data_IF_789252901497
#
_entry.id   IF_789252901497
#
_cell.length_a   1.000
_cell.length_b   1.000
_cell.length_c   1.000
_cell.angle_alpha   90.00
_cell.angle_beta   90.00
_cell.angle_gamma   90.00
#
_symmetry.space_group_name_H-M   'P 1'
#
loop_
_entity.id
_entity.type
_entity.pdbx_description
1 polymer ?
#
# COMPACT_ATOMS: atom_id res chain seq x y z
N UNK A 1 -26.48 52.15 11.38
CA UNK A 1 -25.43 51.80 11.91
C UNK A 1 -25.02 50.53 11.85
N UNK A 2 -25.04 49.70 10.54
CA UNK A 2 -25.21 48.22 10.67
C UNK A 2 -23.75 47.70 10.15
N UNK A 3 -22.67 46.81 11.28
CA UNK A 3 -21.28 46.38 11.07
C UNK A 3 -21.76 45.31 9.96
N UNK A 4 -20.78 45.81 9.22
CA UNK A 4 -20.36 45.15 7.95
C UNK A 4 -18.98 44.11 8.47
N UNK A 5 -19.57 42.46 9.25
CA UNK A 5 -18.82 41.48 9.62
C UNK A 5 -18.45 41.03 8.14
N UNK A 6 -16.88 41.50 7.56
CA UNK A 6 -15.64 41.07 6.54
C UNK A 6 -15.38 39.83 7.28
N UNK A 7 -15.46 38.34 7.42
CA UNK A 7 -15.60 37.32 7.42
C UNK A 7 -14.01 37.35 6.11
N UNK A 8 -12.86 37.57 7.02
CA UNK A 8 -12.01 36.93 5.42
C UNK A 8 -12.08 35.36 5.48
N UNK A 9 -12.32 34.82 4.16
CA UNK A 9 -11.80 33.29 3.86
C UNK A 9 -11.00 32.74 4.43
N UNK A 10 -11.05 32.23 5.60
CA UNK A 10 -10.11 31.30 6.04
C UNK A 10 -9.76 30.71 4.71
N UNK A 11 -8.34 30.72 4.73
CA UNK A 11 -7.22 29.66 3.20
C UNK A 11 -6.71 28.65 4.19
N UNK A 12 -8.16 27.53 3.76
CA UNK A 12 -7.43 26.45 4.37
C UNK A 12 -6.06 25.98 4.08
N UNK A 13 -4.81 25.36 4.97
CA UNK A 13 -3.50 25.43 4.77
C UNK A 13 -3.50 24.20 3.77
N UNK A 14 -2.84 25.35 2.55
CA UNK A 14 -2.79 23.73 1.60
C UNK A 14 -1.46 23.20 1.64
N UNK A 15 -0.82 21.91 1.84
CA UNK A 15 0.18 21.15 2.02
C UNK A 15 0.44 20.46 0.99
N UNK A 16 1.77 20.32 0.36
CA UNK A 16 2.15 19.81 -0.69
C UNK A 16 3.32 18.23 -0.50
N UNK A 17 2.69 17.45 -0.42
CA UNK A 17 3.27 16.11 -0.24
C UNK A 17 4.54 15.98 -1.64
N UNK A 18 5.80 16.46 -1.58
CA UNK A 18 7.11 15.98 -2.02
C UNK A 18 7.27 15.03 -1.88
N UNK A 19 7.07 14.43 -0.89
CA UNK A 19 7.82 13.40 -0.59
C UNK A 19 7.49 12.12 -0.14
N UNK A 20 7.53 11.08 -0.68
CA UNK A 20 7.30 9.14 0.19
C UNK A 20 8.54 8.82 0.27
N UNK A 21 8.49 8.86 2.22
CA UNK A 21 9.36 7.56 2.42
C UNK A 21 9.60 6.29 1.83
N UNK A 22 10.52 5.63 1.38
CA UNK A 22 10.37 4.81 0.56
C UNK A 22 10.47 3.18 1.67
N UNK A 23 10.85 3.27 2.43
CA UNK A 23 10.90 2.26 3.49
C UNK A 23 9.34 1.70 4.48
N UNK A 24 9.35 3.13 4.63
CA UNK A 24 7.94 3.26 4.86
C UNK A 24 7.00 2.72 4.32
N UNK A 25 6.84 3.46 2.95
CA UNK A 25 5.28 2.68 1.69
C UNK A 25 5.63 1.29 1.83
N UNK A 26 7.31 0.70 1.30
CA UNK A 26 7.57 -0.66 1.45
C UNK A 26 7.31 -1.17 2.28
N UNK A 27 7.06 -0.74 3.65
CA UNK A 27 6.44 -1.93 4.85
C UNK A 27 4.99 -1.80 5.32
N UNK A 28 4.23 -0.41 5.31
CA UNK A 28 2.81 -0.69 4.66
C UNK A 28 2.47 -1.74 3.66
N UNK A 29 2.33 -1.52 2.35
CA UNK A 29 2.36 -2.31 1.02
C UNK A 29 2.79 -4.26 1.52
N UNK A 30 3.92 -4.00 2.12
CA UNK A 30 4.24 -5.47 2.15
C UNK A 30 3.41 -5.84 3.59
N UNK A 31 3.19 -5.38 4.37
CA UNK A 31 2.28 -6.18 5.81
C UNK A 31 0.79 -5.85 4.98
N UNK A 32 0.42 -5.05 3.85
CA UNK A 32 -1.07 -4.95 3.61
C UNK A 32 -0.77 -6.80 2.79
N UNK A 33 0.08 -6.95 1.48
CA UNK A 33 0.11 -7.84 1.51
C UNK A 33 0.45 -9.34 1.90
N UNK A 34 1.20 -8.96 3.24
CA UNK A 34 1.28 -10.25 4.25
C UNK A 34 -0.32 -10.39 4.83
N UNK A 35 -0.91 -9.44 4.90
CA UNK A 35 -2.60 -9.66 5.79
C UNK A 35 -3.59 -10.44 4.47
N UNK A 36 -3.19 -9.80 3.17
CA UNK A 36 -4.17 -10.64 1.75
C UNK A 36 -3.40 -12.31 1.74
N UNK A 37 -2.34 -12.38 1.71
CA UNK A 37 -1.89 -13.81 1.59
C UNK A 37 -2.17 -14.52 2.49
N UNK A 38 -2.04 -14.09 4.15
CA UNK A 38 -2.65 -14.99 4.96
C UNK A 38 -4.16 -15.13 5.23
N UNK A 39 -4.91 -14.27 4.39
CA UNK A 39 -6.69 -14.56 4.30
C UNK A 39 -6.60 -15.18 2.73
N UNK A 40 -5.81 -14.92 1.84
CA UNK A 40 -5.78 -15.95 0.64
C UNK A 40 -5.54 -17.22 0.38
N UNK A 41 -4.46 -17.39 1.38
CA UNK A 41 -4.02 -18.75 1.14
C UNK A 41 -4.20 -20.20 1.60
N UNK A 42 -5.20 -19.96 2.46
CA UNK A 42 -5.87 -21.15 2.97
C UNK A 42 -7.27 -21.27 1.93
N UNK A 43 -8.03 -20.22 1.92
CA UNK A 43 -9.24 -19.72 0.76
C UNK A 43 -8.73 -20.57 0.00
N UNK A 44 -7.88 -20.45 -1.21
CA UNK A 44 -7.57 -21.19 -2.22
C UNK A 44 -6.18 -22.67 -1.97
N UNK A 45 -5.70 -22.58 -0.61
CA UNK A 45 -5.43 -24.20 -1.10
C UNK A 45 -5.57 -25.07 -0.03
N UNK A 46 -6.63 -24.88 0.61
CA UNK A 46 -6.86 -25.97 2.18
C UNK A 46 -7.93 -27.01 1.11
N UNK A 47 -8.56 -26.96 0.17
CA UNK A 47 -9.38 -28.13 -1.02
C UNK A 47 -8.31 -28.62 -1.37
N UNK A 48 -7.22 -28.44 -1.61
CA UNK A 48 -6.12 -29.38 -2.31
C UNK A 48 -5.48 -29.62 -1.48
N UNK A 49 -5.44 -29.34 -0.57
CA UNK A 49 -4.04 -30.02 0.80
C UNK A 49 -5.26 -31.32 1.77
N UNK A 50 -6.73 -31.04 1.39
CA UNK A 50 -7.77 -32.51 2.19
C UNK A 50 -7.35 -33.15 1.26
N UNK A 51 -7.03 -33.23 -0.03
CA UNK A 51 -7.37 -34.44 -1.08
C UNK A 51 -6.23 -35.44 -0.95
N UNK A 52 -5.24 -35.10 -0.22
CA UNK A 52 -4.25 -36.10 0.16
C UNK A 52 -3.37 -36.23 -1.23
N UNK A 53 -2.19 -37.42 -1.79
CA UNK A 53 -1.53 -37.13 -2.62
C UNK A 53 -0.65 -36.73 -2.97
N UNK A 54 -0.03 -36.53 -4.13
CA UNK A 54 1.07 -35.40 -4.51
C UNK A 54 0.64 -33.89 -4.63
N UNK A 55 -0.66 -33.84 -4.86
CA UNK A 55 -1.44 -32.64 -5.06
C UNK A 55 -1.55 -31.56 -3.91
N UNK A 56 -1.86 -32.29 -2.99
CA UNK A 56 -1.55 -32.37 -1.19
C UNK A 56 -0.33 -31.13 -1.01
N UNK A 57 0.93 -31.94 -1.41
CA UNK A 57 2.32 -31.93 -0.71
C UNK A 57 2.28 -30.23 -1.77
N UNK A 58 2.27 -30.62 -3.10
CA UNK A 58 2.26 -28.83 -4.06
C UNK A 58 1.46 -27.96 -3.30
N UNK A 59 0.16 -28.19 -2.61
CA UNK A 59 -1.04 -26.66 -2.26
C UNK A 59 -0.02 -26.52 -1.24
N UNK A 60 0.64 -27.22 -0.59
CA UNK A 60 0.94 -26.14 1.00
C UNK A 60 2.26 -25.96 0.80
N UNK A 61 3.32 -26.07 -0.87
CA UNK A 61 4.37 -25.61 -1.06
C UNK A 61 3.87 -24.52 -1.22
N UNK A 62 3.05 -24.17 -1.80
CA UNK A 62 2.18 -23.10 -2.96
C UNK A 62 1.74 -21.98 -2.08
N UNK A 63 1.17 -22.45 -0.79
CA UNK A 63 0.62 -21.53 -0.17
C UNK A 63 1.81 -20.98 1.20
N UNK A 64 2.71 -21.49 1.84
CA UNK A 64 3.92 -21.54 1.99
C UNK A 64 4.48 -20.12 1.20
N UNK A 65 4.66 -20.46 -0.04
CA UNK A 65 5.46 -19.64 -0.89
C UNK A 65 4.81 -18.46 -1.27
N UNK A 66 3.62 -18.25 -1.68
CA UNK A 66 2.55 -17.33 -1.32
C UNK A 66 2.60 -16.80 -0.23
N UNK A 67 2.74 -17.13 0.75
CA UNK A 67 2.62 -16.65 2.27
C UNK A 67 3.76 -15.53 2.51
N UNK A 68 4.62 -15.92 1.79
CA UNK A 68 6.39 -15.66 2.08
C UNK A 68 6.29 -14.23 0.82
N UNK A 69 6.19 -14.66 -0.30
CA UNK A 69 6.40 -13.73 -1.36
C UNK A 69 5.64 -12.95 -1.63
N UNK A 70 4.28 -13.10 -1.43
CA UNK A 70 3.79 -12.11 -1.45
C UNK A 70 3.81 -10.86 -0.70
N UNK A 71 4.02 -10.79 0.26
CA UNK A 71 4.59 -9.80 1.30
C UNK A 71 5.79 -9.23 0.69
N UNK A 72 6.70 -9.98 0.33
CA UNK A 72 7.95 -9.34 -0.15
C UNK A 72 7.59 -8.55 -1.22
N UNK A 73 7.07 -9.02 -2.41
CA UNK A 73 6.70 -8.55 -3.65
C UNK A 73 5.81 -6.76 -2.98
N UNK A 74 4.92 -7.05 -2.26
CA UNK A 74 4.05 -6.15 -1.73
C UNK A 74 5.61 -5.15 -1.28
N UNK A 75 6.38 -5.32 -0.68
CA UNK A 75 7.59 -4.45 0.18
C UNK A 75 8.41 -3.66 -1.46
N UNK A 76 9.06 -5.03 -1.65
CA UNK A 76 9.66 -4.01 -2.88
C UNK A 76 9.34 -3.18 -3.86
N UNK A 77 7.14 -3.35 -4.67
CA UNK A 77 6.93 -2.87 -5.57
C UNK A 77 6.79 -1.27 -4.39
N UNK A 78 5.95 -1.62 -3.04
CA UNK A 78 6.15 0.18 -2.21
C UNK A 78 7.09 0.62 -2.62
N UNK A 79 8.17 0.37 -1.97
CA UNK A 79 9.49 1.04 -1.97
C UNK A 79 9.81 1.73 -3.56
N UNK A 80 9.38 0.78 -4.39
CA UNK A 80 9.73 0.74 -5.92
C UNK A 80 8.73 2.35 -6.63
N UNK A 81 7.43 2.10 -6.05
CA UNK A 81 6.57 2.87 -6.22
C UNK A 81 7.18 4.42 -5.73
N UNK A 82 7.13 4.21 -4.11
CA UNK A 82 7.67 5.68 -3.72
C UNK A 82 9.14 6.42 -4.26
N UNK A 83 10.11 5.52 -4.78
CA UNK A 83 11.00 6.32 -5.42
C UNK A 83 10.36 6.42 -6.62
N UNK A 84 9.75 6.03 -7.31
CA UNK A 84 8.93 6.49 -8.87
C UNK A 84 8.56 7.85 -8.22
N UNK A 85 7.72 7.68 -7.50
CA UNK A 85 6.38 8.69 -6.91
C UNK A 85 7.51 9.97 -7.08
N UNK A 86 8.94 10.03 -6.06
CA UNK A 86 9.77 10.83 -5.61
C UNK A 86 10.64 11.47 -6.75
N UNK A 87 10.62 11.12 -7.77
CA UNK A 87 11.27 11.33 -8.67
C UNK A 87 10.29 12.19 -9.91
N UNK A 88 9.23 11.35 -10.14
CA UNK A 88 8.47 12.09 -10.82
C UNK A 88 8.15 13.60 -10.56
N UNK A 89 7.72 13.58 -8.98
CA UNK A 89 7.68 14.61 -8.09
C UNK A 89 8.39 15.93 -7.88
N UNK A 90 9.71 15.20 -8.12
CA UNK A 90 10.65 16.43 -8.27
C UNK A 90 10.88 17.51 -9.71
N UNK A 91 9.95 16.17 -10.89
CA UNK A 91 10.12 17.48 -11.96
C UNK A 91 8.63 17.88 -12.42
N UNK A 92 7.78 17.91 -11.76
CA UNK A 92 5.90 18.42 -11.98
C UNK A 92 5.65 19.07 -10.95
N UNK A 93 6.08 18.70 -9.79
CA UNK A 93 5.34 19.37 -8.61
C UNK A 93 4.44 17.98 -7.83
N UNK A 94 4.82 17.48 -6.51
CA UNK A 94 3.76 16.65 -6.13
C UNK A 94 2.72 17.04 -5.45
N UNK A 95 1.77 16.40 -4.96
CA UNK A 95 0.38 16.25 -4.62
C UNK A 95 0.15 17.96 -3.50
N UNK A 96 -0.82 17.70 -3.70
CA UNK A 96 -1.08 19.35 -3.93
C UNK A 96 -2.32 18.91 -2.82
N UNK A 97 -2.40 19.01 -1.60
CA UNK A 97 -3.89 18.47 -0.56
C UNK A 97 -4.12 19.91 0.27
N UNK A 98 -5.42 20.22 -0.07
CA UNK A 98 -6.05 21.29 0.44
C UNK A 98 -6.85 20.48 2.16
N UNK A 99 -6.24 21.31 3.51
CA UNK A 99 -6.68 20.83 4.43
C UNK A 99 -7.65 21.64 4.59
N UNK A 100 -9.27 21.71 4.68
CA UNK A 100 -9.65 22.70 5.34
C UNK A 100 -10.53 22.74 6.85
#
# INVERSE_FOLDING_TARGET
MSEENTEKPQRGTTIEFEYIHPLQAGKVLGLMYAILALILAPLFFIGPAMQGGPEAGFAIVMAIMMAIMYPVMGFIGGALMALLYNFVAGLIGGFRIDLK
#
